data_IF_941926089544
#
_entry.id   IF_941926089544
#
_cell.length_a   1.000
_cell.length_b   1.000
_cell.length_c   1.000
_cell.angle_alpha   90.00
_cell.angle_beta   90.00
_cell.angle_gamma   90.00
#
_symmetry.space_group_name_H-M   'P 1'
#
loop_
_entity.id
_entity.type
_entity.pdbx_description
1 polymer ?
#
# COMPACT_ATOMS: atom_id res chain seq x y z
N UNK A 1 6.43 10.33 1.16
CA UNK A 1 5.43 9.13 1.87
C UNK A 1 5.92 7.44 1.41
N UNK A 2 5.55 6.94 2.07
CA UNK A 2 6.54 5.52 2.42
C UNK A 2 7.32 6.03 3.15
N UNK A 3 8.56 6.52 1.95
CA UNK A 3 9.83 7.10 2.47
C UNK A 3 9.71 8.33 3.59
N UNK A 4 8.59 8.47 4.08
CA UNK A 4 9.13 9.51 4.87
C UNK A 4 8.03 8.89 6.44
N UNK A 5 7.80 7.71 6.45
CA UNK A 5 6.75 6.81 7.45
C UNK A 5 7.68 6.75 8.38
N UNK A 6 7.45 6.55 9.47
CA UNK A 6 7.87 6.51 10.84
C UNK A 6 7.80 5.25 11.53
N UNK A 7 6.85 4.60 10.79
CA UNK A 7 6.76 3.15 10.73
C UNK A 7 6.05 2.53 10.06
N UNK A 8 6.27 1.47 9.82
CA UNK A 8 5.51 0.37 8.08
C UNK A 8 5.46 -0.71 8.70
N UNK A 9 3.78 -0.91 8.45
CA UNK A 9 3.39 -2.22 8.69
C UNK A 9 3.40 -2.94 7.56
N UNK A 10 4.04 -4.10 7.20
CA UNK A 10 3.85 -5.15 5.76
C UNK A 10 2.90 -6.06 5.94
N UNK A 11 1.82 -6.39 5.77
CA UNK A 11 0.70 -7.51 5.88
C UNK A 11 0.54 -8.44 4.66
N UNK A 12 0.98 -9.25 4.84
CA UNK A 12 0.88 -10.38 4.07
C UNK A 12 1.88 -10.37 2.38
N UNK A 13 2.95 -9.93 2.80
CA UNK A 13 3.65 -9.64 1.91
C UNK A 13 4.73 -9.78 2.16
N UNK A 14 5.60 -10.61 0.65
CA UNK A 14 7.06 -10.73 0.91
C UNK A 14 8.23 -9.74 1.10
N UNK A 15 7.99 -8.93 0.68
CA UNK A 15 8.76 -7.69 1.03
C UNK A 15 9.65 -7.46 -0.04
N UNK A 16 9.75 -8.39 -1.24
CA UNK A 16 10.72 -8.62 -2.49
C UNK A 16 11.09 -7.18 -2.80
N UNK A 17 12.18 -6.86 -3.45
CA UNK A 17 13.03 -6.41 -3.77
C UNK A 17 12.19 -5.65 -5.14
N UNK A 18 10.97 -6.20 -5.67
CA UNK A 18 9.83 -5.75 -6.77
C UNK A 18 9.07 -4.54 -6.00
N UNK A 19 8.63 -4.68 -5.30
CA UNK A 19 7.35 -4.12 -4.66
C UNK A 19 8.37 -3.17 -3.54
N UNK A 20 9.43 -3.30 -3.34
CA UNK A 20 10.25 -2.16 -2.24
C UNK A 20 11.31 -1.48 -3.12
N UNK A 21 11.08 -1.48 -4.13
CA UNK A 21 11.62 -0.68 -5.40
C UNK A 21 13.51 -1.15 -4.98
N UNK A 22 13.78 -2.40 -4.86
CA UNK A 22 15.16 -2.89 -4.36
C UNK A 22 15.54 -2.47 -2.91
N UNK A 23 14.53 -2.57 -2.30
CA UNK A 23 15.05 -2.55 -0.90
C UNK A 23 14.89 -0.78 -0.11
N UNK A 24 15.03 -0.11 -1.27
CA UNK A 24 15.31 1.77 -1.35
C UNK A 24 14.01 2.22 -0.57
N UNK A 25 12.46 1.22 -0.52
CA UNK A 25 11.71 2.45 -0.25
C UNK A 25 10.45 1.38 0.51
N UNK A 26 10.70 0.86 1.88
CA UNK A 26 11.01 2.20 2.42
C UNK A 26 12.57 1.55 2.87
N UNK A 27 13.51 2.71 3.74
CA UNK A 27 14.76 2.27 4.14
C UNK A 27 15.10 1.51 4.22
N UNK A 28 16.31 0.64 4.38
CA UNK A 28 16.49 -0.66 5.22
C UNK A 28 16.56 0.52 6.68
N UNK A 29 16.56 -0.04 7.71
CA UNK A 29 15.97 0.84 9.46
C UNK A 29 14.96 1.60 9.72
N UNK A 30 14.31 1.37 9.08
CA UNK A 30 13.10 2.22 9.16
C UNK A 30 12.25 1.15 10.29
N UNK A 31 11.68 1.75 11.46
CA UNK A 31 10.66 1.07 11.79
C UNK A 31 9.69 0.44 11.40
N UNK A 32 9.77 -1.09 11.51
CA UNK A 32 8.95 -2.28 11.14
C UNK A 32 8.23 -3.19 11.49
N UNK A 33 6.71 -3.42 10.88
CA UNK A 33 6.29 -4.81 11.85
C UNK A 33 5.47 -5.26 10.53
N UNK A 34 5.53 -6.96 11.10
CA UNK A 34 5.01 -7.38 9.62
C UNK A 34 4.00 -9.06 10.53
N UNK A 35 2.95 -8.61 9.19
CA UNK A 35 2.21 -9.52 10.05
C UNK A 35 2.17 -10.84 8.49
N UNK A 36 1.98 -11.84 8.89
CA UNK A 36 2.28 -13.21 7.90
C UNK A 36 1.93 -13.98 8.46
N UNK A 37 1.48 -15.38 7.65
CA UNK A 37 0.63 -16.30 7.75
C UNK A 37 2.21 -17.50 7.69
N UNK A 38 2.93 -17.25 6.54
CA UNK A 38 3.92 -17.66 6.50
C UNK A 38 5.36 -17.42 7.56
N UNK A 39 5.62 -18.16 8.10
CA UNK A 39 6.99 -17.72 9.45
C UNK A 39 8.00 -17.70 8.46
N UNK A 40 8.61 -17.77 7.49
CA UNK A 40 9.64 -18.25 6.61
C UNK A 40 9.94 -16.74 6.29
N UNK A 41 8.54 -16.08 6.20
CA UNK A 41 8.85 -14.74 5.48
C UNK A 41 8.59 -13.78 6.45
N UNK A 42 8.78 -13.87 7.44
CA UNK A 42 8.84 -12.77 8.80
C UNK A 42 10.10 -12.61 8.77
N UNK A 43 10.66 -11.20 8.30
CA UNK A 43 12.06 -10.46 9.11
C UNK A 43 13.00 -11.26 8.30
N UNK A 44 12.44 -11.59 7.05
CA UNK A 44 13.54 -12.02 5.69
C UNK A 44 14.16 -11.12 5.08
N UNK A 45 13.88 -10.21 5.15
CA UNK A 45 13.77 -8.81 4.00
C UNK A 45 14.64 -7.58 5.32
N UNK A 46 13.62 -7.46 6.42
CA UNK A 46 13.73 -5.87 6.82
C UNK A 46 13.66 -6.38 8.70
N UNK A 47 14.80 -5.66 9.18
CA UNK A 47 14.91 -5.53 10.68
C UNK A 47 13.35 -5.34 11.66
N UNK A 48 12.39 -5.89 12.09
CA UNK A 48 11.26 -5.73 12.48
C UNK A 48 11.42 -5.06 14.29
N UNK A 49 10.63 -4.43 14.76
CA UNK A 49 10.01 -4.51 16.08
C UNK A 49 9.20 -4.95 16.61
N UNK A 50 8.32 -6.33 15.83
CA UNK A 50 7.30 -6.91 16.10
C UNK A 50 6.82 -8.05 14.59
N UNK A 51 7.12 -9.20 14.93
CA UNK A 51 6.86 -10.07 13.95
C UNK A 51 5.26 -10.87 14.56
N UNK A 52 4.18 -10.85 13.99
CA UNK A 52 2.65 -11.68 13.75
C UNK A 52 2.68 -12.72 13.35
N UNK A 53 3.03 -14.10 13.23
CA UNK A 53 2.61 -15.54 12.68
C UNK A 53 1.30 -15.69 12.30
N UNK A 54 0.37 -15.29 11.28
CA UNK A 54 -1.23 -15.68 12.06
C UNK A 54 -2.09 -15.22 10.69
N UNK A 55 -3.08 -15.42 10.30
CA UNK A 55 -3.81 -14.98 9.26
C UNK A 55 -4.16 -13.23 9.53
N UNK A 56 -3.84 -12.83 8.40
CA UNK A 56 -3.72 -10.90 8.62
C UNK A 56 -5.39 -10.61 8.80
N UNK A 57 -6.37 -11.32 8.16
CA UNK A 57 -7.80 -10.80 8.72
C UNK A 57 -8.06 -11.13 10.46
N UNK A 58 -7.82 -12.31 10.46
CA UNK A 58 -7.85 -12.28 11.97
C UNK A 58 -7.22 -11.40 13.40
N UNK A 59 -5.94 -11.24 12.75
CA UNK A 59 -5.09 -10.24 12.98
C UNK A 59 -5.51 -9.25 13.23
N UNK A 60 -5.36 -8.43 12.05
CA UNK A 60 -6.31 -6.89 12.10
C UNK A 60 -7.21 -6.82 12.61
N UNK A 61 -8.64 -7.85 12.57
CA UNK A 61 -9.81 -7.59 13.67
C UNK A 61 -9.28 -7.58 15.11
N UNK A 62 -8.00 -8.38 15.52
CA UNK A 62 -7.92 -8.35 17.30
C UNK A 62 -7.13 -6.87 17.35
N UNK A 63 -6.51 -5.97 16.28
CA UNK A 63 -5.73 -5.18 16.18
C UNK A 63 -6.66 -3.90 16.40
N UNK A 64 -7.64 -4.18 15.51
CA UNK A 64 -9.01 -3.23 15.16
C UNK A 64 -9.48 -2.58 16.66
N UNK A 65 -9.67 -3.69 17.27
CA UNK A 65 -10.34 -4.14 18.93
C UNK A 65 -9.63 -3.72 20.06
N UNK A 66 -8.09 -3.66 19.88
CA UNK A 66 -7.39 -2.85 20.99
C UNK A 66 -6.84 -1.59 20.16
N UNK A 67 -6.82 -0.90 18.99
CA UNK A 67 -6.34 0.35 18.73
C UNK A 67 -7.37 1.85 19.29
N UNK A 68 -6.85 2.79 19.61
CA UNK A 68 -7.41 3.69 20.50
C UNK A 68 -7.75 4.60 18.92
N UNK A 69 -9.57 4.67 19.15
CA UNK A 69 -9.92 5.54 17.83
C UNK A 69 -9.86 7.23 18.19
N UNK A 70 -9.41 7.55 19.61
CA UNK A 70 -9.69 8.97 19.87
C UNK A 70 -8.06 9.26 19.53
N UNK A 71 -7.06 8.85 19.47
CA UNK A 71 -4.69 8.97 18.52
C UNK A 71 -5.96 9.12 17.31
N UNK A 72 -6.83 8.84 16.38
CA UNK A 72 -7.13 8.98 14.77
C UNK A 72 -6.84 10.98 14.40
N UNK A 73 -7.02 11.51 14.94
CA UNK A 73 -6.78 12.56 15.04
C UNK A 73 -5.53 13.37 14.97
N UNK A 74 -4.27 12.85 15.57
CA UNK A 74 -3.01 13.01 15.54
C UNK A 74 -2.12 12.38 13.87
N UNK A 75 -3.27 11.74 13.00
CA UNK A 75 -2.71 11.08 12.07
C UNK A 75 -3.22 12.41 10.88
N UNK A 76 -4.01 13.35 10.96
CA UNK A 76 -5.00 13.53 10.11
C UNK A 76 -4.09 14.44 8.70
N UNK A 77 -3.10 15.47 9.40
CA UNK A 77 -2.01 16.11 9.00
C UNK A 77 -1.23 14.85 7.60
N UNK A 78 -0.73 13.63 7.80
CA UNK A 78 -0.22 12.63 7.22
C UNK A 78 -1.04 12.27 6.08
N UNK A 79 -2.29 12.04 6.96
CA UNK A 79 -3.25 11.42 5.69
C UNK A 79 -3.64 12.47 4.62
N UNK A 80 -3.82 13.41 5.29
CA UNK A 80 -4.43 14.86 4.45
C UNK A 80 -3.26 14.76 2.83
N UNK A 81 -1.73 14.48 3.73
CA UNK A 81 -0.75 14.32 2.47
C UNK A 81 -0.54 13.35 1.95
N UNK A 82 -1.14 12.65 2.06
CA UNK A 82 -1.22 11.06 1.26
C UNK A 82 -1.90 11.33 0.05
N UNK A 83 -3.31 11.58 0.45
CA UNK A 83 -4.38 12.14 -0.28
C UNK A 83 -4.25 13.28 -1.23
N UNK A 84 -2.91 14.10 -0.80
CA UNK A 84 -2.67 14.88 -1.78
C UNK A 84 -1.88 14.43 -2.83
N UNK A 85 -0.97 13.80 -2.32
CA UNK A 85 0.19 13.12 -2.97
C UNK A 85 -0.75 12.05 -4.01
N UNK A 86 -1.54 11.25 -3.76
CA UNK A 86 -2.65 10.75 -4.67
C UNK A 86 -3.47 11.21 -5.91
N UNK A 87 -4.14 12.28 -5.19
CA UNK A 87 -4.55 13.52 -6.30
C UNK A 87 -3.60 13.64 -7.14
N UNK A 88 -2.95 14.14 -6.90
CA UNK A 88 -1.73 14.84 -8.25
C UNK A 88 -1.10 14.25 -8.73
N UNK A 89 -0.92 12.68 -8.33
CA UNK A 89 -0.75 11.88 -9.53
C UNK A 89 -1.92 11.49 -10.34
N UNK A 90 -2.63 10.93 -9.72
CA UNK A 90 -4.01 10.74 -10.78
C UNK A 90 -3.86 11.89 -11.77
N UNK A 91 -4.29 13.22 -11.36
CA UNK A 91 -4.30 14.58 -12.04
C UNK A 91 -3.32 14.54 -13.08
N UNK A 92 -2.16 14.14 -12.58
CA UNK A 92 -0.95 14.76 -14.14
C UNK A 92 -1.05 13.17 -14.58
N UNK A 93 -1.75 12.23 -14.75
CA UNK A 93 -1.69 11.52 -15.90
C UNK A 93 -3.20 11.19 -16.02
N UNK A 94 -3.89 11.92 -15.97
CA UNK A 94 -5.88 12.18 -16.80
C UNK A 94 -5.66 11.86 -18.25
N UNK A 95 -4.85 13.00 -18.76
CA UNK A 95 -4.20 13.11 -20.05
C UNK A 95 -4.33 11.54 -20.84
N UNK A 96 -3.43 11.44 -20.12
CA UNK A 96 -3.17 9.60 -20.95
C UNK A 96 -4.24 8.90 -20.74
N UNK A 97 -5.10 8.60 -19.95
CA UNK A 97 -6.35 8.05 -19.49
C UNK A 97 -6.73 8.60 -19.77
N UNK A 98 -7.64 9.63 -20.54
CA UNK A 98 -8.78 10.24 -21.22
C UNK A 98 -8.35 10.14 -22.23
N UNK A 99 -6.91 9.70 -23.16
CA UNK A 99 -6.86 10.05 -24.65
C UNK A 99 -7.45 9.30 -25.56
N UNK A 100 -7.57 9.99 -26.79
CA UNK A 100 -8.28 9.41 -28.02
C UNK A 100 -7.54 9.37 -29.16
N UNK A 101 -6.30 9.14 -28.98
CA UNK A 101 -4.89 8.59 -29.70
C UNK A 101 -5.20 7.58 -30.68
N UNK A 102 -4.58 7.75 -31.90
CA UNK A 102 -4.72 6.09 -32.65
C UNK A 102 -3.28 6.01 -33.18
N UNK A 103 -2.81 5.13 -32.69
CA UNK A 103 -3.74 3.71 -32.05
C UNK A 103 -3.71 3.86 -30.50
N UNK A 104 -4.32 3.08 -29.95
CA UNK A 104 -5.01 3.44 -28.50
C UNK A 104 -4.04 3.53 -27.38
N UNK A 105 -4.01 3.86 -26.93
CA UNK A 105 -2.90 4.17 -25.52
C UNK A 105 -3.11 2.63 -24.27
N UNK A 106 -2.70 2.25 -23.78
CA UNK A 106 -2.84 0.95 -23.15
C UNK A 106 -3.18 1.89 -21.62
N UNK A 107 -2.97 2.94 -21.40
CA UNK A 107 -3.66 3.52 -20.45
C UNK A 107 -4.59 3.57 -20.78
N UNK A 108 -5.56 4.24 -21.84
CA UNK A 108 -7.07 4.54 -22.24
C UNK A 108 -7.50 3.35 -21.51
N UNK A 109 -6.80 1.89 -22.14
CA UNK A 109 -7.65 0.68 -22.28
C UNK A 109 -7.76 0.14 -21.07
N UNK A 110 -7.04 0.68 -19.80
CA UNK A 110 -6.73 0.21 -18.77
C UNK A 110 -7.94 1.12 -18.16
N UNK A 111 -8.67 2.64 -18.14
CA UNK A 111 -9.38 3.20 -17.41
C UNK A 111 -10.83 2.68 -18.05
N UNK A 112 -10.41 2.45 -19.04
CA UNK A 112 -12.02 2.37 -19.82
C UNK A 112 -12.28 0.98 -18.64
N UNK A 113 -11.53 -0.20 -18.61
CA UNK A 113 -11.84 -1.02 -18.02
C UNK A 113 -11.55 -1.17 -16.82
N UNK A 114 -11.01 -0.45 -15.63
CA UNK A 114 -11.74 0.07 -14.58
C UNK A 114 -12.95 0.75 -14.27
N UNK A 115 -13.60 1.89 -15.31
CA UNK A 115 -14.44 1.94 -15.39
C UNK A 115 -15.99 0.92 -15.64
N UNK A 116 -15.78 -0.04 -16.04
CA UNK A 116 -16.35 -0.38 -16.60
C UNK A 116 -16.76 -2.08 -15.42
N UNK A 117 -15.71 -2.76 -15.06
CA UNK A 117 -15.21 -3.90 -14.47
C UNK A 117 -16.12 -3.57 -13.48
N UNK A 118 -17.22 -4.55 -13.25
CA UNK A 118 -18.40 -4.84 -11.94
C UNK A 118 -17.32 -4.78 -10.89
N UNK A 119 -17.31 -4.59 -9.56
CA UNK A 119 -17.16 -4.97 -8.61
C UNK A 119 -16.30 -6.40 -8.15
N UNK A 120 -17.30 -7.09 -8.69
CA UNK A 120 -16.91 -8.80 -8.54
C UNK A 120 -16.18 -9.38 -9.99
N UNK A 121 -15.94 -8.36 -10.54
CA UNK A 121 -15.44 -9.01 -12.02
C UNK A 121 -13.60 -9.10 -12.08
N UNK A 122 -13.55 -10.11 -12.47
CA UNK A 122 -12.06 -10.65 -12.90
C UNK A 122 -11.44 -10.19 -13.79
N UNK A 123 -9.95 -9.87 -13.16
CA UNK A 123 -8.96 -8.60 -14.20
C UNK A 123 -7.87 -9.65 -14.52
#
# INVERSE_FOLDING_TARGET
>A
MVNGADLVCFIGTETGGMTTHFWAVPKIGTPAIQIDIDPEAIGRNYPLLAGVNGDAKVTLARMLGAADRASAGKRKAWVEGAQKICKEWSAKYQAALSSDAAPIRPERICAELTRHVPDNGIV
#
